data_IF_174156654190
#
_entry.id   IF_174156654190
#
_cell.length_a   1.000
_cell.length_b   1.000
_cell.length_c   1.000
_cell.angle_alpha   90.00
_cell.angle_beta   90.00
_cell.angle_gamma   90.00
#
_symmetry.space_group_name_H-M   'P 1'
#
loop_
_entity.id
_entity.type
_entity.pdbx_description
1 polymer ?
#
# COMPACT_ATOMS: atom_id res chain seq x y z
N UNK A 1 -18.86 -9.30 0.11
CA UNK A 1 -19.21 -7.98 -0.44
C UNK A 1 -18.19 -7.70 -1.60
N UNK A 2 -18.70 -6.93 -2.10
CA UNK A 2 -18.29 -6.27 -3.72
C UNK A 2 -17.96 -4.97 -3.04
N UNK A 3 -16.52 -4.69 -3.58
CA UNK A 3 -15.38 -2.85 -3.79
C UNK A 3 -15.74 -2.48 -5.07
N UNK A 4 -16.72 -1.47 -5.28
CA UNK A 4 -17.53 -1.00 -6.46
C UNK A 4 -16.51 -0.03 -7.27
N UNK A 5 -15.64 0.44 -6.68
CA UNK A 5 -15.35 1.92 -6.67
C UNK A 5 -14.20 2.53 -6.06
N UNK A 6 -12.93 2.97 -6.63
CA UNK A 6 -11.76 3.12 -5.92
C UNK A 6 -11.77 4.30 -5.06
N UNK A 7 -12.95 5.31 -4.77
CA UNK A 7 -13.32 5.74 -3.71
C UNK A 7 -13.67 5.36 -2.38
N UNK A 8 -14.69 4.08 -2.90
CA UNK A 8 -15.02 3.28 -1.69
C UNK A 8 -13.97 2.34 -1.38
N UNK A 9 -13.09 1.88 -1.98
CA UNK A 9 -11.73 1.07 -1.49
C UNK A 9 -11.20 1.90 -0.81
N UNK A 10 -10.75 3.52 -1.28
CA UNK A 10 -9.80 4.44 -0.42
C UNK A 10 -10.75 4.64 0.93
N UNK A 11 -11.99 4.77 0.90
CA UNK A 11 -12.69 4.73 2.32
C UNK A 11 -12.63 3.51 3.26
N UNK A 12 -12.75 2.21 2.71
CA UNK A 12 -12.53 1.23 3.59
C UNK A 12 -11.34 1.11 3.90
N UNK A 13 -10.26 1.20 3.39
CA UNK A 13 -8.42 1.39 3.83
C UNK A 13 -8.64 2.23 5.03
N UNK A 14 -9.06 3.78 4.88
CA UNK A 14 -9.25 4.14 6.13
C UNK A 14 -10.02 3.85 7.48
N UNK A 15 -10.96 3.55 6.91
CA UNK A 15 -11.32 2.42 7.92
C UNK A 15 -10.73 1.19 8.94
N UNK A 16 -9.67 0.70 7.79
CA UNK A 16 -8.98 -0.26 8.76
C UNK A 16 -9.90 -1.86 8.17
N UNK A 17 -10.70 -1.33 7.19
CA UNK A 17 -11.05 -3.18 6.60
C UNK A 17 -10.76 -3.52 5.79
N UNK A 18 -9.16 -3.50 5.55
CA UNK A 18 -8.65 -4.16 4.92
C UNK A 18 -6.97 -4.71 5.53
N UNK A 19 -6.88 -4.55 6.90
CA UNK A 19 -5.82 -4.89 7.68
C UNK A 19 -4.96 -3.65 7.90
N UNK A 20 -3.88 -4.02 7.58
CA UNK A 20 -2.66 -3.09 8.45
C UNK A 20 -2.18 -2.12 6.66
N UNK A 21 -2.13 -0.49 7.37
CA UNK A 21 -1.96 0.57 5.98
C UNK A 21 -1.09 1.12 6.68
N UNK A 22 -0.47 2.19 6.20
CA UNK A 22 0.06 3.36 6.50
C UNK A 22 -0.86 4.05 6.87
N UNK A 23 -0.91 5.07 8.17
CA UNK A 23 -1.46 6.47 7.90
C UNK A 23 -1.71 7.25 7.02
N UNK A 24 -2.97 7.49 6.58
CA UNK A 24 -3.32 8.84 5.42
C UNK A 24 -3.41 9.74 6.10
N UNK A 25 -3.38 10.97 6.03
CA UNK A 25 -3.47 12.37 6.61
C UNK A 25 -3.76 13.16 5.34
N UNK A 26 -4.68 14.14 5.61
CA UNK A 26 -4.55 15.21 4.95
C UNK A 26 -3.64 16.16 4.98
N UNK A 27 -3.20 17.02 3.78
CA UNK A 27 -2.17 17.72 4.11
C UNK A 27 -2.00 18.51 5.38
N UNK A 28 -3.06 19.43 5.44
CA UNK A 28 -3.42 19.94 7.10
C UNK A 28 -3.02 19.20 8.13
N UNK A 29 -3.73 17.93 8.51
CA UNK A 29 -3.57 17.07 9.59
C UNK A 29 -2.09 16.44 9.27
N UNK A 30 -1.29 16.38 8.33
CA UNK A 30 -0.38 16.14 8.31
C UNK A 30 1.08 17.46 8.63
N UNK A 31 0.88 18.38 8.23
CA UNK A 31 1.42 19.01 8.52
C UNK A 31 1.44 20.11 10.21
N UNK A 32 0.27 19.84 10.92
CA UNK A 32 0.01 19.96 12.64
C UNK A 32 0.56 18.60 13.39
N UNK A 33 0.85 17.86 12.70
CA UNK A 33 1.39 16.62 13.50
C UNK A 33 3.26 16.98 14.10
N UNK A 34 3.37 16.29 14.90
CA UNK A 34 4.78 16.48 14.80
C UNK A 34 5.47 15.18 13.49
N UNK A 35 6.99 16.00 13.37
CA UNK A 35 7.47 14.92 12.53
C UNK A 35 8.93 14.36 12.40
N UNK A 36 9.16 13.47 12.30
CA UNK A 36 10.31 12.79 12.73
C UNK A 36 11.02 13.21 11.05
N UNK A 37 12.35 14.11 11.62
CA UNK A 37 12.60 14.60 10.32
C UNK A 37 13.67 13.44 9.36
N UNK A 38 13.80 12.16 10.03
CA UNK A 38 14.34 11.01 8.98
C UNK A 38 13.37 10.11 8.52
N UNK A 39 11.96 10.48 8.58
CA UNK A 39 10.95 9.64 8.17
C UNK A 39 10.82 10.25 6.64
N UNK A 40 10.07 9.43 5.68
CA UNK A 40 10.19 9.86 3.84
C UNK A 40 8.64 9.60 4.15
N UNK A 41 8.48 10.43 3.13
CA UNK A 41 6.78 10.77 2.96
C UNK A 41 6.70 10.24 1.32
N UNK A 42 4.99 10.02 1.06
CA UNK A 42 4.88 9.49 -0.40
C UNK A 42 3.42 10.93 -0.21
N UNK A 43 3.11 11.34 -1.09
CA UNK A 43 2.03 12.72 -1.60
C UNK A 43 1.24 12.01 -2.65
N UNK A 44 0.48 12.86 -3.13
CA UNK A 44 -1.05 12.46 -3.26
C UNK A 44 -2.25 13.61 -3.75
N UNK A 45 -1.84 14.17 -4.65
CA UNK A 45 -3.39 15.55 -5.10
C UNK A 45 -4.24 14.68 -5.72
N UNK A 46 -5.75 14.77 -4.47
CA UNK A 46 -6.79 13.67 -4.93
C UNK A 46 -7.43 13.97 -5.81
N UNK A 47 -7.74 14.59 -6.50
CA UNK A 47 -8.74 15.79 -7.40
C UNK A 47 -8.58 14.82 -8.96
N UNK A 48 -7.39 14.75 -9.38
CA UNK A 48 -6.91 13.89 -11.14
C UNK A 48 -6.88 12.61 -11.08
N UNK A 49 -8.01 11.75 -11.47
CA UNK A 49 -7.32 10.87 -12.11
C UNK A 49 -6.46 10.87 -13.27
N UNK A 50 -4.89 10.18 -12.34
CA UNK A 50 -3.67 9.86 -13.10
C UNK A 50 -2.69 11.09 -12.32
N UNK A 51 -2.90 11.93 -11.31
CA UNK A 51 -2.45 12.63 -10.85
C UNK A 51 -1.20 11.82 -10.26
N UNK A 52 0.22 12.09 -10.33
CA UNK A 52 1.60 11.94 -10.13
C UNK A 52 1.46 11.53 -8.59
N UNK A 53 1.86 10.29 -8.36
CA UNK A 53 2.04 9.90 -6.47
C UNK A 53 3.77 10.24 -6.30
N UNK A 54 3.74 10.99 -5.63
CA UNK A 54 5.36 11.41 -5.39
C UNK A 54 5.60 10.43 -3.96
N UNK A 55 6.85 9.85 -4.29
CA UNK A 55 7.41 8.72 -3.16
C UNK A 55 8.47 9.38 -2.68
N UNK A 56 8.49 8.58 -1.65
CA UNK A 56 9.91 8.64 -0.66
C UNK A 56 10.09 10.26 -0.95
N UNK A 57 9.47 11.37 -0.58
CA UNK A 57 10.19 12.61 -0.76
C UNK A 57 10.60 13.56 1.15
N UNK A 58 11.19 14.04 1.34
CA UNK A 58 11.63 14.53 2.46
C UNK A 58 10.78 15.46 3.42
N UNK A 59 10.50 15.39 4.08
CA UNK A 59 9.69 16.66 5.19
C UNK A 59 9.39 18.06 4.11
N UNK A 60 10.93 18.81 4.12
CA UNK A 60 10.90 19.60 2.95
C UNK A 60 10.09 19.78 1.84
N UNK A 61 10.72 19.00 0.99
CA UNK A 61 10.01 18.43 0.20
C UNK A 61 7.98 18.41 -0.11
N UNK A 62 7.82 17.60 0.96
CA UNK A 62 6.26 18.04 0.98
C UNK A 62 5.85 19.27 1.20
N UNK A 63 6.32 20.23 1.99
CA UNK A 63 6.13 21.65 2.41
C UNK A 63 6.36 21.86 0.64
N UNK A 64 7.62 22.30 0.00
CA UNK A 64 7.40 22.93 -1.41
C UNK A 64 6.27 22.82 -2.25
N UNK A 65 6.07 20.85 -2.56
CA UNK A 65 5.01 20.78 -2.84
C UNK A 65 4.16 20.70 -2.61
N UNK A 66 3.20 20.94 -1.84
CA UNK A 66 2.62 21.43 -1.18
C UNK A 66 2.20 22.78 -1.39
N UNK A 67 2.71 24.12 -1.36
CA UNK A 67 3.20 25.12 -1.53
C UNK A 67 2.87 25.54 -3.35
N UNK A 68 3.48 25.36 -3.68
CA UNK A 68 3.87 25.31 -5.02
C UNK A 68 2.34 24.63 -6.13
N UNK A 69 1.54 23.92 -4.82
CA UNK A 69 -0.17 23.49 -5.67
C UNK A 69 0.04 23.42 -7.22
N UNK A 70 1.29 22.43 -7.86
CA UNK A 70 0.84 22.25 -9.67
C UNK A 70 -0.08 22.16 -9.88
N UNK A 71 -0.65 21.28 -9.25
CA UNK A 71 -2.39 20.87 -9.79
C UNK A 71 -3.71 21.42 -8.84
N UNK A 72 -3.47 22.63 -8.46
CA UNK A 72 -4.68 23.15 -7.80
C UNK A 72 -5.46 22.79 -6.92
N UNK A 73 -4.87 21.59 -6.08
CA UNK A 73 -5.73 20.97 -5.03
C UNK A 73 -5.90 21.51 -3.70
N UNK A 74 -7.20 21.61 -3.42
CA UNK A 74 -7.11 22.54 -1.69
C UNK A 74 -6.20 21.76 -0.91
N UNK A 75 -5.80 21.85 -0.29
CA UNK A 75 -4.84 21.27 0.73
C UNK A 75 -5.21 20.15 1.42
N UNK A 76 -6.52 19.95 2.11
CA UNK A 76 -7.46 18.93 2.64
C UNK A 76 -7.36 17.59 1.80
N UNK A 77 -7.32 17.83 0.13
CA UNK A 77 -7.37 16.93 -0.85
C UNK A 77 -6.05 16.55 -1.30
N UNK A 78 -4.85 17.09 -0.74
CA UNK A 78 -3.66 16.41 -0.28
C UNK A 78 -3.45 15.30 0.54
N UNK A 79 -3.32 14.11 0.32
CA UNK A 79 -3.44 13.05 0.64
C UNK A 79 -1.31 12.71 1.51
N UNK A 80 -1.27 12.69 2.12
CA UNK A 80 0.06 12.49 2.57
C UNK A 80 0.22 10.86 3.58
N UNK A 81 1.34 10.51 3.43
CA UNK A 81 1.68 8.91 4.21
C UNK A 81 3.38 9.01 4.43
N UNK A 82 3.28 8.69 5.84
CA UNK A 82 4.88 8.66 6.65
C UNK A 82 5.06 7.22 6.77
N UNK A 83 6.21 7.04 6.50
CA UNK A 83 7.07 5.91 5.90
C UNK A 83 8.60 5.86 6.99
N UNK A 84 8.67 5.58 7.81
CA UNK A 84 9.48 4.96 8.73
C UNK A 84 10.59 4.87 7.95
N UNK A 85 12.08 5.55 8.26
CA UNK A 85 13.26 4.81 7.79
C UNK A 85 13.77 3.56 7.42
N UNK A 86 14.63 3.42 6.50
CA UNK A 86 15.30 2.28 6.38
C UNK A 86 14.09 0.89 5.68
N UNK A 87 12.61 1.71 5.51
CA UNK A 87 11.96 0.38 4.62
C UNK A 87 12.55 0.17 3.39
N UNK A 88 12.29 -1.12 3.31
CA UNK A 88 13.03 -1.85 2.11
C UNK A 88 11.69 -2.63 2.18
N UNK A 89 11.20 -2.85 0.49
CA UNK A 89 10.05 -3.56 -0.11
C UNK A 89 10.84 -4.46 -0.51
N UNK A 90 10.44 -6.19 0.00
CA UNK A 90 10.94 -7.37 0.20
C UNK A 90 10.25 -8.26 -1.14
N UNK A 91 8.82 -7.93 -1.13
CA UNK A 91 7.91 -8.54 -1.92
C UNK A 91 6.81 -7.43 -2.19
N UNK A 92 6.26 -6.88 -3.66
CA UNK A 92 5.30 -6.58 -3.79
C UNK A 92 4.48 -7.64 -4.90
N UNK A 93 3.45 -8.07 -4.70
CA UNK A 93 2.18 -8.68 -4.84
C UNK A 93 0.92 -8.00 -5.54
N UNK A 94 0.60 -9.30 -6.07
CA UNK A 94 -0.86 -8.92 -6.44
C UNK A 94 -1.89 -10.51 -6.34
N UNK A 95 -2.25 -10.88 -5.43
CA UNK A 95 -2.82 -12.53 -4.76
C UNK A 95 -4.49 -12.50 -5.39
N UNK A 96 -4.56 -13.07 -5.65
CA UNK A 96 -5.70 -13.71 -5.84
C UNK A 96 -6.39 -15.36 -5.92
N UNK A 97 -7.73 -15.73 -5.71
CA UNK A 97 -7.97 -17.11 -6.04
C UNK A 97 -8.78 -17.57 -7.13
N UNK A 98 -8.69 -17.63 -8.11
CA UNK A 98 -8.93 -18.68 -9.31
C UNK A 98 -9.39 -19.94 -8.62
N UNK A 99 -10.11 -20.86 -10.07
CA UNK A 99 -10.32 -22.47 -10.40
C UNK A 99 -9.20 -23.09 -10.09
N UNK A 100 -7.75 -22.13 -10.06
CA UNK A 100 -6.67 -23.18 -9.76
C UNK A 100 -6.14 -23.22 -8.26
N UNK A 101 -6.76 -22.26 -7.66
CA UNK A 101 -6.25 -21.92 -5.86
C UNK A 101 -5.97 -20.65 -5.66
N UNK A 102 -5.25 -20.60 -5.07
CA UNK A 102 -4.03 -19.32 -5.25
C UNK A 102 -2.77 -19.12 -5.83
N UNK A 103 -3.36 -17.44 -6.86
CA UNK A 103 -2.24 -17.60 -7.86
C UNK A 103 -1.73 -16.13 -6.72
N UNK A 104 -0.33 -15.39 -7.23
CA UNK A 104 0.58 -14.49 -6.85
C UNK A 104 1.17 -13.91 -7.81
N UNK A 105 0.91 -13.06 -8.29
CA UNK A 105 2.11 -12.12 -9.05
C UNK A 105 3.05 -11.19 -8.18
N UNK A 106 3.89 -11.22 -8.56
CA UNK A 106 4.95 -10.56 -7.58
C UNK A 106 6.57 -10.28 -8.07
N UNK A 107 7.07 -9.18 -7.34
CA UNK A 107 8.46 -9.44 -7.99
C UNK A 107 9.28 -8.65 -6.51
N UNK A 108 10.36 -9.59 -6.19
CA UNK A 108 11.50 -8.91 -4.86
C UNK A 108 12.17 -8.09 -5.37
N UNK A 109 12.27 -7.06 -6.68
CA UNK A 109 12.74 -5.83 -6.80
C UNK A 109 12.44 -5.17 -5.83
N UNK A 110 13.34 -4.03 -5.32
CA UNK A 110 13.39 -3.31 -4.27
C UNK A 110 12.95 -2.22 -4.59
N UNK A 111 11.72 -1.83 -5.22
CA UNK A 111 10.55 -0.68 -5.42
C UNK A 111 9.57 -0.46 -5.54
N UNK A 112 9.07 0.66 -5.95
CA UNK A 112 7.63 0.57 -5.35
C UNK A 112 6.79 -0.40 -6.35
N UNK A 113 5.91 -0.57 -6.05
CA UNK A 113 5.04 -2.16 -6.62
C UNK A 113 4.70 -2.07 -7.99
N UNK A 114 4.74 -0.85 -9.02
CA UNK A 114 4.31 -0.62 -10.28
C UNK A 114 5.39 -0.88 -10.95
N UNK A 115 6.89 -0.42 -10.37
CA UNK A 115 8.11 -0.51 -10.81
C UNK A 115 8.71 -1.81 -10.97
N UNK A 116 8.35 -2.42 -9.74
CA UNK A 116 8.80 -3.65 -9.04
C UNK A 116 8.48 -4.85 -10.28
N UNK A 117 7.26 -5.04 -10.19
CA UNK A 117 5.87 -5.54 -10.91
C UNK A 117 6.28 -5.46 -12.92
N UNK A 118 6.95 -4.54 -13.24
CA UNK A 118 7.43 -3.98 -14.35
C UNK A 118 8.88 -4.36 -14.42
N UNK A 119 9.80 -4.41 -13.67
CA UNK A 119 11.13 -4.79 -13.98
C UNK A 119 11.27 -6.24 -13.77
N UNK A 120 10.55 -6.77 -12.65
CA UNK A 120 11.03 -8.48 -12.58
C UNK A 120 9.71 -9.21 -12.03
N UNK A 121 8.62 -9.51 -13.15
CA UNK A 121 7.70 -10.38 -12.78
C UNK A 121 7.54 -11.75 -12.79
N UNK A 122 7.18 -12.17 -11.52
CA UNK A 122 6.91 -13.54 -11.52
C UNK A 122 5.35 -14.18 -10.98
N UNK A 123 5.24 -15.23 -11.68
CA UNK A 123 3.83 -15.42 -11.44
C UNK A 123 4.29 -17.13 -10.67
N UNK A 124 3.57 -17.28 -9.48
CA UNK A 124 3.23 -18.91 -8.86
C UNK A 124 1.83 -18.83 -8.30
N UNK A 125 2.02 -20.21 -8.26
CA UNK A 125 0.19 -20.76 -7.83
C UNK A 125 0.05 -21.90 -6.48
N UNK A 126 -1.20 -21.98 -6.42
CA UNK A 126 -1.07 -22.87 -5.27
C UNK A 126 0.32 -23.09 -3.92
N UNK A 127 0.77 -24.44 -4.03
CA UNK A 127 1.29 -24.54 -2.68
C UNK A 127 3.00 -23.29 -2.98
N UNK A 128 3.46 -23.26 -4.03
CA UNK A 128 4.18 -22.19 -4.51
C UNK A 128 3.86 -21.25 -3.81
N UNK A 129 3.21 -20.85 -4.25
CA UNK A 129 1.99 -19.17 -3.87
C UNK A 129 2.13 -19.19 -2.53
N UNK A 130 1.93 -20.13 -1.83
CA UNK A 130 1.55 -20.29 -0.08
C UNK A 130 3.16 -20.04 0.29
N UNK A 131 3.80 -20.74 0.14
CA UNK A 131 5.47 -21.02 0.14
C UNK A 131 6.10 -19.54 0.12
N UNK A 132 5.85 -18.96 -1.21
CA UNK A 132 6.63 -17.55 -1.42
C UNK A 132 5.63 -16.82 0.10
N UNK A 133 4.70 -16.85 -0.37
CA UNK A 133 3.59 -15.56 0.94
C UNK A 133 4.27 -16.07 2.10
N UNK A 134 4.64 -17.24 2.96
CA UNK A 134 4.82 -18.00 4.12
C UNK A 134 6.49 -17.44 4.19
N UNK A 135 7.37 -17.37 3.12
CA UNK A 135 8.96 -16.87 3.47
C UNK A 135 9.05 -15.12 3.62
N UNK A 136 7.77 -14.70 3.16
CA UNK A 136 7.98 -13.19 3.36
C UNK A 136 7.30 -12.16 4.38
N UNK A 137 6.35 -12.92 4.43
CA UNK A 137 5.00 -12.20 5.26
C UNK A 137 5.41 -12.55 6.57
N UNK A 138 5.45 -12.07 7.73
CA UNK A 138 5.28 -12.49 9.29
C UNK A 138 3.88 -13.17 9.40
N UNK A 139 4.24 -14.39 9.84
CA UNK A 139 2.82 -15.47 10.05
C UNK A 139 1.67 -14.50 10.10
N UNK A 140 1.39 -13.28 11.02
CA UNK A 140 0.20 -12.28 11.55
C UNK A 140 -0.55 -11.51 10.42
N UNK A 141 1.11 -10.86 9.66
CA UNK A 141 0.26 -10.60 8.07
C UNK A 141 -0.21 -11.62 6.98
N UNK A 142 0.26 -12.54 7.24
CA UNK A 142 -0.15 -13.79 6.27
C UNK A 142 -1.42 -13.87 6.85
N UNK A 143 -2.10 -14.69 7.75
CA UNK A 143 -3.20 -14.53 8.48
C UNK A 143 -3.96 -13.70 7.95
N UNK A 144 -3.90 -12.50 8.19
CA UNK A 144 -4.84 -11.03 7.67
C UNK A 144 -5.02 -11.25 6.32
N UNK A 145 -3.95 -11.51 4.98
CA UNK A 145 -3.68 -10.56 3.67
C UNK A 145 -4.63 -12.53 3.22
N UNK A 146 -4.68 -13.24 4.21
CA UNK A 146 -5.56 -14.34 3.52
C UNK A 146 -7.02 -14.48 4.09
N UNK A 147 -7.13 -13.63 5.48
CA UNK A 147 -8.87 -13.76 5.62
C UNK A 147 -9.42 -12.76 4.81
N UNK A 148 -8.92 -12.18 3.62
CA UNK A 148 -9.50 -10.83 3.20
C UNK A 148 -10.54 -11.45 1.93
N UNK A 149 -9.73 -12.99 1.90
CA UNK A 149 -10.93 -13.89 0.79
C UNK A 149 -11.81 -14.61 1.40
N UNK A 150 -12.00 -14.61 2.67
CA UNK A 150 -13.39 -14.92 3.48
C UNK A 150 -14.21 -13.99 3.22
N UNK A 151 -14.02 -12.81 3.20
CA UNK A 151 -14.86 -11.46 2.87
C UNK A 151 -15.00 -10.79 1.57
N UNK A 152 -13.93 -10.82 0.32
CA UNK A 152 -14.23 -10.50 -0.92
C UNK A 152 -13.63 -11.79 -1.67
N UNK A 153 -13.49 -13.02 -1.90
CA UNK A 153 -13.22 -14.19 -2.36
C UNK A 153 -13.09 -13.79 -4.08
N UNK A 154 -13.29 -13.03 -4.86
CA UNK A 154 -13.10 -13.04 -6.10
C UNK A 154 -11.99 -11.82 -6.31
N UNK A 155 -11.56 -11.09 -4.68
CA UNK A 155 -11.01 -10.31 -5.23
C UNK A 155 -9.26 -10.59 -5.78
N UNK A 156 -8.71 -9.39 -5.96
CA UNK A 156 -7.05 -9.01 -6.14
C UNK A 156 -6.55 -8.19 -5.18
N UNK A 157 -6.01 -8.54 -3.85
CA UNK A 157 -5.22 -7.94 -2.73
C UNK A 157 -3.79 -7.47 -3.34
N UNK A 158 -3.48 -6.23 -3.68
CA UNK A 158 -2.36 -5.69 -3.93
C UNK A 158 -1.45 -5.48 -2.51
N UNK A 159 -0.46 -5.99 -2.13
CA UNK A 159 0.38 -5.56 -1.07
C UNK A 159 1.83 -5.11 -1.10
N UNK A 160 2.20 -4.67 -0.15
CA UNK A 160 4.03 -4.80 -0.06
C UNK A 160 4.12 -5.13 1.25
N UNK A 161 4.94 -6.50 1.59
CA UNK A 161 5.56 -6.47 2.58
C UNK A 161 7.20 -6.17 2.89
N UNK A 162 8.07 -5.79 3.93
CA UNK A 162 8.63 -4.51 4.06
C UNK A 162 9.98 -5.58 5.04
N UNK A 163 10.94 -5.49 5.24
CA UNK A 163 12.04 -5.88 6.21
C UNK A 163 12.07 -5.38 7.47
N UNK A 164 11.23 -5.04 7.83
CA UNK A 164 10.44 -4.52 9.69
C UNK A 164 9.21 -3.99 9.72
N UNK A 165 8.57 -4.10 11.17
CA UNK A 165 7.24 -3.85 11.40
C UNK A 165 6.68 -2.25 10.75
N UNK A 166 5.64 -2.41 9.88
CA UNK A 166 5.17 -1.18 9.65
C UNK A 166 3.64 -0.86 9.56
N UNK A 167 3.08 0.39 9.39
CA UNK A 167 1.80 0.15 8.75
C UNK A 167 0.90 0.67 10.36
N UNK A 168 -0.09 0.57 11.40
CA UNK A 168 -0.56 1.25 11.96
C UNK A 168 -0.97 0.34 12.72
N UNK A 169 -1.23 -1.26 12.62
CA UNK A 169 -1.32 -2.25 13.44
C UNK A 169 0.46 -2.62 13.91
N UNK A 170 0.33 -3.54 14.83
CA UNK A 170 1.68 -3.54 15.79
C UNK A 170 2.41 -4.89 15.32
N UNK A 171 3.20 -5.29 14.81
CA UNK A 171 3.70 -6.42 14.53
C UNK A 171 2.96 -7.01 13.54
N UNK A 172 3.38 -6.71 12.26
CA UNK A 172 2.63 -6.18 10.91
C UNK A 172 3.72 -5.97 9.98
N UNK A 173 4.74 -6.35 8.92
CA UNK A 173 5.37 -6.25 7.77
C UNK A 173 4.66 -6.03 6.75
N UNK A 174 3.60 -6.28 6.66
CA UNK A 174 3.04 -6.16 5.02
C UNK A 174 1.63 -5.00 5.29
N UNK A 175 2.29 -4.22 4.79
CA UNK A 175 1.06 -3.08 3.79
C UNK A 175 -0.09 -3.68 2.81
N UNK A 176 -1.74 -3.66 3.16
CA UNK A 176 -2.67 -3.72 2.26
C UNK A 176 -2.67 -2.39 1.19
N UNK A 177 -2.52 -2.07 -0.15
CA UNK A 177 -2.90 -1.29 -0.62
C UNK A 177 -3.97 -0.92 -1.48
N UNK A 178 -5.03 -2.06 -1.88
CA UNK A 178 -5.90 -2.11 -2.50
C UNK A 178 -6.30 -3.56 -2.36
N UNK A 179 -8.00 -3.33 -2.38
CA UNK A 179 -8.87 -4.91 -2.78
C UNK A 179 -9.76 -4.77 -3.27
N UNK A 180 -9.49 -5.42 -4.92
CA UNK A 180 -10.25 -5.06 -5.83
C UNK A 180 -11.03 -6.36 -6.27
N UNK A 181 -12.27 -5.84 -6.78
CA UNK A 181 -13.39 -7.05 -7.61
C UNK A 181 -12.65 -6.64 -9.08
N UNK A 182 -12.42 -7.69 -10.09
CA UNK A 182 -12.54 -7.75 -11.27
C UNK A 182 -13.79 -7.81 -12.21
#
# INVERSE_FOLDING_TARGET
>A
MKVATKTQMNNMIRRGLFGNHFPWLSYLDWAASAKDPQHLHSMRFGVQLGAPWLYRVPVWEVYAYASQNPFGVAPADISVVSMPAGLIPRINGELQRSEHGLELHYSTHPAVMRVALALDPQDVHRIAAIAILRHFLDPASYDAVTELFDTYPDAVVEFTTYNQDVGVIPHRNTVVWEVRDY
#
